data_IF_345734575127
#
_entry.id   IF_345734575127
#
_cell.length_a   1.000
_cell.length_b   1.000
_cell.length_c   1.000
_cell.angle_alpha   90.00
_cell.angle_beta   90.00
_cell.angle_gamma   90.00
#
_symmetry.space_group_name_H-M   'P 1'
#
loop_
_entity.id
_entity.type
_entity.pdbx_description
1 polymer ?
#
# COMPACT_ATOMS: atom_id res chain seq x y z
N UNK A 1 7.86 16.20 13.64
CA UNK A 1 6.62 15.81 12.46
C UNK A 1 5.69 14.41 12.67
N UNK A 2 4.76 15.51 12.81
CA UNK A 2 3.66 14.23 12.98
C UNK A 2 3.99 13.01 11.91
N UNK A 3 3.51 11.64 12.64
CA UNK A 3 4.13 10.46 11.59
C UNK A 3 2.52 10.95 10.82
N UNK A 4 2.17 10.68 9.81
CA UNK A 4 0.85 10.80 9.19
C UNK A 4 0.57 9.25 8.88
N UNK A 5 -0.96 9.42 9.48
CA UNK A 5 -1.80 7.76 9.63
C UNK A 5 -3.14 8.14 8.67
N UNK A 6 -3.48 6.53 8.64
CA UNK A 6 -4.74 5.94 8.14
C UNK A 6 -5.49 5.54 9.14
N UNK A 7 -7.15 5.79 8.86
CA UNK A 7 -7.87 5.12 9.79
C UNK A 7 -8.14 4.45 9.37
N UNK A 8 -8.47 3.09 9.93
CA UNK A 8 -8.69 1.76 9.42
C UNK A 8 -9.90 0.85 10.51
N UNK A 9 -11.03 0.88 10.12
CA UNK A 9 -12.25 0.16 10.89
C UNK A 9 -12.01 -1.56 10.91
N UNK A 10 -12.04 -2.04 12.30
CA UNK A 10 -12.07 -3.61 12.40
C UNK A 10 -12.69 -3.73 13.58
N UNK A 11 -14.17 -4.10 13.06
CA UNK A 11 -15.18 -5.04 14.00
C UNK A 11 -15.12 -3.80 15.42
N UNK A 12 -15.81 -2.38 14.10
CA UNK A 12 -16.27 -1.49 14.97
C UNK A 12 -15.46 -0.45 15.87
N UNK A 13 -14.05 -1.01 15.47
CA UNK A 13 -13.07 -0.38 16.60
C UNK A 13 -11.55 0.12 15.33
N UNK A 14 -12.17 1.78 15.30
CA UNK A 14 -11.44 2.53 14.33
C UNK A 14 -9.49 2.45 14.79
N UNK A 15 -9.02 1.64 14.62
CA UNK A 15 -7.44 1.95 14.29
C UNK A 15 -6.85 2.44 13.24
N UNK A 16 -5.54 3.31 14.06
CA UNK A 16 -4.72 4.23 13.12
C UNK A 16 -2.93 3.81 13.08
N UNK A 17 -2.75 3.30 11.43
CA UNK A 17 -2.00 2.79 10.94
C UNK A 17 -0.95 3.56 10.37
N UNK A 18 0.47 3.57 10.62
CA UNK A 18 1.12 4.66 10.31
C UNK A 18 1.32 4.04 8.63
N UNK A 19 1.10 5.42 7.91
CA UNK A 19 1.52 5.17 6.40
C UNK A 19 3.18 4.55 6.06
N UNK A 20 3.75 5.05 6.97
CA UNK A 20 5.33 4.29 7.07
C UNK A 20 5.36 2.81 6.88
N UNK A 21 4.75 2.52 7.52
CA UNK A 21 4.39 0.72 7.92
C UNK A 21 3.93 -0.06 6.57
N UNK A 22 3.29 0.75 5.82
CA UNK A 22 2.38 -0.06 4.53
C UNK A 22 3.66 0.00 3.90
N UNK A 23 3.79 -1.55 3.55
CA UNK A 23 4.40 -1.78 2.37
C UNK A 23 3.76 -1.89 1.31
N UNK A 24 2.79 -2.43 0.67
CA UNK A 24 2.12 -2.32 -0.49
C UNK A 24 0.65 -2.17 -0.11
N UNK A 25 -0.50 -1.35 -1.03
CA UNK A 25 -1.78 -1.97 -1.22
C UNK A 25 -2.38 -2.68 -2.50
N UNK A 26 -2.89 -3.52 -2.03
CA UNK A 26 -4.17 -4.00 -3.24
C UNK A 26 -5.07 -3.84 -3.18
N UNK A 27 -5.86 -3.99 -4.62
CA UNK A 27 -7.39 -3.48 -5.20
C UNK A 27 -7.92 -4.81 -4.50
N UNK A 28 -8.92 -4.77 -3.36
CA UNK A 28 -9.86 -6.46 -3.59
C UNK A 28 -11.37 -5.48 -3.87
N UNK A 29 -11.69 -5.49 -4.98
CA UNK A 29 -13.42 -5.03 -4.79
C UNK A 29 -13.38 -3.65 -4.77
N UNK A 30 -14.46 -3.61 -3.95
CA UNK A 30 -14.21 -1.71 -3.46
C UNK A 30 -13.28 -0.98 -2.43
N UNK A 31 -12.97 -2.29 -2.01
CA UNK A 31 -11.64 -2.14 -0.74
C UNK A 31 -10.10 -2.34 -1.34
N UNK A 32 -9.65 -1.41 -0.69
CA UNK A 32 -8.35 -1.69 -0.95
C UNK A 32 -7.48 -2.29 0.73
N UNK A 33 -6.77 -2.99 0.50
CA UNK A 33 -5.83 -4.13 1.30
C UNK A 33 -4.72 -3.40 1.60
N UNK A 34 -4.42 -2.82 2.78
CA UNK A 34 -3.04 -2.31 3.19
C UNK A 34 -2.41 -3.10 4.12
N UNK A 35 -0.84 -3.88 3.18
CA UNK A 35 -0.27 -4.90 3.58
C UNK A 35 1.26 -3.82 4.57
N UNK A 36 1.03 -4.65 5.79
CA UNK A 36 2.12 -4.00 7.15
C UNK A 36 2.72 -5.02 7.04
N UNK A 37 3.64 -5.06 8.42
CA UNK A 37 4.52 -6.21 8.64
C UNK A 37 3.68 -6.85 9.90
N UNK A 38 3.18 -6.83 10.34
CA UNK A 38 2.16 -6.85 11.71
C UNK A 38 0.88 -7.40 10.68
N UNK A 39 0.62 -7.69 9.67
CA UNK A 39 -0.62 -8.24 8.88
C UNK A 39 -1.08 -6.87 7.70
N UNK A 40 -2.42 -7.15 8.04
CA UNK A 40 -3.44 -6.58 6.44
C UNK A 40 -4.70 -5.99 7.40
N UNK A 41 -5.24 -4.54 6.67
CA UNK A 41 -5.98 -4.22 6.88
C UNK A 41 -6.86 -3.49 5.35
N UNK A 42 -8.30 -3.74 5.62
CA UNK A 42 -9.08 -3.20 4.58
C UNK A 42 -9.91 -1.73 4.91
N UNK A 43 -9.85 -0.92 4.18
CA UNK A 43 -10.06 0.58 3.90
C UNK A 43 -11.08 0.57 2.61
N UNK A 44 -11.88 1.65 2.78
CA UNK A 44 -12.78 1.71 1.36
C UNK A 44 -12.76 2.55 0.75
N UNK A 45 -11.11 3.04 0.33
CA UNK A 45 -10.79 4.02 -0.31
C UNK A 45 -9.99 3.87 -1.49
N UNK A 46 -10.56 4.47 -2.95
CA UNK A 46 -9.60 4.25 -3.94
C UNK A 46 -8.29 4.03 -4.23
N UNK A 47 -7.65 3.01 -4.60
CA UNK A 47 -6.24 2.93 -5.08
C UNK A 47 -5.96 4.47 -5.85
N UNK A 48 -6.50 5.61 -6.69
CA UNK A 48 -6.17 6.19 -7.29
C UNK A 48 -5.91 7.36 -6.28
N UNK A 49 -7.07 7.13 -4.94
CA UNK A 49 -6.85 8.27 -4.12
C UNK A 49 -5.80 8.36 -3.69
N UNK A 50 -5.36 7.28 -2.83
CA UNK A 50 -4.42 6.75 -2.39
C UNK A 50 -2.96 7.15 -2.80
N UNK A 51 -2.90 6.52 -3.73
CA UNK A 51 -1.85 6.94 -5.03
C UNK A 51 -1.52 8.50 -4.84
N UNK A 52 -2.44 9.81 -5.24
CA UNK A 52 -2.56 11.01 -4.86
C UNK A 52 -2.24 11.27 -3.63
N UNK A 53 -2.44 11.18 -2.55
CA UNK A 53 -2.16 11.20 -1.14
C UNK A 53 -1.06 11.37 -0.73
N UNK A 54 -0.53 9.63 -0.98
CA UNK A 54 0.61 8.85 -0.36
C UNK A 54 2.17 8.93 -1.62
N UNK A 55 2.16 9.64 -2.88
CA UNK A 55 3.37 9.90 -3.89
C UNK A 55 3.91 11.09 -3.19
N UNK A 56 3.73 11.78 -2.07
CA UNK A 56 5.11 12.95 -1.88
C UNK A 56 5.60 11.73 -0.22
N UNK A 57 5.12 10.41 -0.08
CA UNK A 57 5.74 9.57 0.82
C UNK A 57 6.04 8.13 0.15
N UNK A 58 6.32 8.52 -1.23
CA UNK A 58 7.26 7.29 -1.95
C UNK A 58 6.53 6.03 -2.77
N UNK A 59 5.44 6.17 -2.27
CA UNK A 59 4.26 4.90 -2.73
C UNK A 59 4.03 5.62 -4.39
N UNK A 60 4.40 4.39 -5.13
CA UNK A 60 4.53 4.39 -6.44
C UNK A 60 3.19 3.53 -7.55
N UNK A 61 2.47 3.64 -7.88
CA UNK A 61 1.69 2.81 -8.72
C UNK A 61 2.12 2.21 -9.98
N UNK A 62 2.25 0.54 -9.59
CA UNK A 62 2.95 -0.60 -10.42
C UNK A 62 2.21 -1.15 -11.38
N UNK A 63 1.19 -0.73 -10.56
CA UNK A 63 -0.46 -2.64 -11.16
C UNK A 63 -1.96 -1.91 -11.16
N UNK A 64 -2.33 -1.50 -12.35
CA UNK A 64 -3.68 -1.08 -12.11
C UNK A 64 -5.09 -1.82 -10.63
N UNK A 65 -3.98 -2.47 -9.88
CA UNK A 65 -4.58 -3.20 -8.91
C UNK A 65 -3.15 -3.30 -7.46
N UNK A 66 -2.31 -2.62 -7.48
CA UNK A 66 -0.82 -2.39 -6.92
C UNK A 66 -0.17 -1.24 -7.07
N UNK A 67 -0.64 -0.49 -5.65
CA UNK A 67 0.45 0.62 -5.24
C UNK A 67 1.54 -0.10 -4.15
N UNK A 68 2.55 0.47 -4.42
CA UNK A 68 3.83 0.15 -3.68
C UNK A 68 4.67 1.41 -2.86
N UNK A 69 4.93 1.02 -1.63
CA UNK A 69 5.64 1.54 -1.04
C UNK A 69 7.22 1.68 -2.23
N UNK A 70 8.11 2.70 -2.72
CA UNK A 70 9.30 2.63 -3.20
C UNK A 70 10.42 1.72 -2.40
N UNK A 71 10.98 2.35 -1.32
CA UNK A 71 11.96 2.22 0.10
C UNK A 71 11.96 0.51 0.50
N UNK A 72 10.24 0.17 0.15
CA UNK A 72 10.28 -1.42 0.53
C UNK A 72 10.36 -2.52 -0.78
N UNK A 73 10.64 -1.68 -1.94
CA UNK A 73 11.25 -2.47 -3.00
C UNK A 73 12.54 -3.33 -2.81
N UNK A 74 12.73 -4.60 -3.09
CA UNK A 74 14.01 -5.67 -2.53
C UNK A 74 14.69 -6.08 -4.12
N UNK A 75 13.72 -6.19 -5.00
CA UNK A 75 14.12 -6.08 -6.34
C UNK A 75 13.14 -6.14 -7.47
N UNK A 76 13.85 -5.87 -8.51
CA UNK A 76 12.87 -5.99 -9.74
C UNK A 76 13.47 -6.55 -11.21
N UNK A 77 12.89 -7.31 -11.61
CA UNK A 77 13.43 -8.57 -12.68
C UNK A 77 12.41 -8.45 -13.72
N UNK A 78 13.13 -8.30 -15.15
CA UNK A 78 12.52 -7.55 -16.19
C UNK A 78 12.71 -9.15 -16.90
N UNK A 79 11.89 -9.79 -17.06
CA UNK A 79 12.06 -11.47 -18.13
C UNK A 79 10.90 -11.04 -18.96
N UNK A 80 11.45 -11.11 -20.46
CA UNK A 80 11.01 -11.29 -21.83
C UNK A 80 9.75 -10.69 -22.07
N UNK A 81 9.47 -9.65 -21.44
CA UNK A 81 8.36 -9.01 -21.64
C UNK A 81 7.45 -8.61 -20.12
N UNK A 82 8.33 -9.06 -19.34
CA UNK A 82 7.28 -9.42 -18.10
C UNK A 82 8.08 -8.62 -17.05
N UNK A 83 7.79 -7.48 -16.08
CA UNK A 83 8.17 -6.83 -15.03
C UNK A 83 7.60 -7.53 -13.62
N UNK A 84 8.33 -7.96 -12.91
CA UNK A 84 7.73 -8.48 -11.58
C UNK A 84 8.57 -7.61 -10.05
N UNK A 85 7.97 -7.62 -9.05
CA UNK A 85 8.88 -6.93 -8.12
C UNK A 85 8.41 -7.58 -7.26
N UNK A 86 9.39 -7.70 -6.11
CA UNK A 86 9.86 -8.33 -4.56
C UNK A 86 9.29 -6.81 -3.76
N UNK A 87 8.19 -7.10 -3.18
CA UNK A 87 8.62 -6.09 -1.87
C UNK A 87 8.56 -7.24 -0.89
N UNK A 88 9.81 -6.12 0.27
CA UNK A 88 10.52 -6.92 1.15
C UNK A 88 8.85 -6.95 2.45
N UNK A 89 9.38 -7.30 3.55
CA UNK A 89 8.46 -7.48 4.68
C UNK A 89 8.95 -6.47 4.89
#
# INVERSE_FOLDING_TARGET
RTAEQIAVELGGVTRFVAIADIAYVEAQGDYARLHTDEGSHLVRIPLSTLEERWAARGFVRIHRRHLVALGRIDELRLDAGTTSVRVGS
#
